data_IF_764051023636
#
_entry.id   IF_764051023636
#
_cell.length_a   1.000
_cell.length_b   1.000
_cell.length_c   1.000
_cell.angle_alpha   90.00
_cell.angle_beta   90.00
_cell.angle_gamma   90.00
#
_symmetry.space_group_name_H-M   'P 1'
#
loop_
_entity.id
_entity.type
_entity.pdbx_description
1 polymer ?
#
# COMPACT_ATOMS: atom_id res chain seq x y z
N UNK A 1 1.16 14.64 -14.09
CA UNK A 1 2.39 13.63 -13.19
C UNK A 1 2.31 13.47 -11.81
N UNK A 2 1.87 12.53 -11.33
CA UNK A 2 1.91 12.68 -9.82
C UNK A 2 3.46 12.53 -9.06
N UNK A 3 3.59 13.53 -8.38
CA UNK A 3 4.99 13.45 -7.97
C UNK A 3 5.11 12.90 -6.85
N UNK A 4 4.95 11.82 -6.43
CA UNK A 4 5.32 10.78 -5.28
C UNK A 4 6.47 11.42 -4.57
N UNK A 5 6.04 12.15 -3.54
CA UNK A 5 7.73 13.14 -3.02
C UNK A 5 7.96 11.99 -2.07
N UNK A 6 8.53 10.70 -1.84
CA UNK A 6 9.33 9.68 -0.94
C UNK A 6 9.83 10.24 0.02
N UNK A 7 10.09 10.47 1.31
CA UNK A 7 11.07 11.28 2.54
C UNK A 7 12.13 10.69 2.08
N UNK A 8 13.63 11.13 2.30
CA UNK A 8 14.70 10.46 1.94
C UNK A 8 15.21 9.28 3.30
N UNK A 9 15.86 8.18 2.96
CA UNK A 9 16.57 7.16 3.94
C UNK A 9 16.82 7.78 4.84
N UNK A 10 17.36 8.87 5.05
CA UNK A 10 18.25 9.70 5.81
C UNK A 10 17.00 10.20 7.26
N UNK A 11 15.64 11.09 6.77
CA UNK A 11 14.81 11.19 7.49
C UNK A 11 14.23 10.06 8.32
N UNK A 12 13.88 8.77 7.63
CA UNK A 12 13.22 7.52 8.51
C UNK A 12 14.40 7.23 9.53
N UNK A 13 15.78 7.07 9.11
CA UNK A 13 16.99 6.69 10.17
C UNK A 13 16.91 7.54 11.48
N UNK A 14 16.59 8.86 11.29
CA UNK A 14 16.83 10.28 12.37
C UNK A 14 15.30 9.62 13.36
N UNK A 15 14.18 9.45 12.51
CA UNK A 15 12.96 9.36 12.86
C UNK A 15 13.32 7.90 13.90
N UNK A 16 13.55 6.96 13.58
CA UNK A 16 13.80 5.53 14.07
C UNK A 16 14.33 5.67 15.43
N UNK A 17 15.71 6.30 15.17
CA UNK A 17 16.97 6.41 15.98
C UNK A 17 16.21 7.81 17.16
N UNK A 18 15.33 8.12 17.26
CA UNK A 18 14.74 9.27 18.10
C UNK A 18 15.21 10.94 18.00
N UNK A 19 15.92 10.98 16.85
CA UNK A 19 17.07 12.33 16.37
C UNK A 19 15.83 12.97 16.11
N UNK A 20 15.18 13.92 16.53
CA UNK A 20 14.24 14.90 16.13
C UNK A 20 14.26 15.54 14.98
N UNK A 21 13.88 15.12 13.98
CA UNK A 21 14.32 16.35 12.81
C UNK A 21 13.39 17.50 12.65
N UNK A 22 13.57 18.68 12.84
CA UNK A 22 12.50 19.67 13.23
C UNK A 22 12.09 20.10 11.70
N UNK A 23 12.81 19.36 10.67
CA UNK A 23 12.20 19.39 9.56
C UNK A 23 10.69 18.34 8.30
N UNK A 24 10.93 17.63 9.54
CA UNK A 24 9.77 16.91 9.37
C UNK A 24 8.59 17.07 9.02
N UNK A 25 7.80 17.03 8.01
CA UNK A 25 6.31 17.12 8.03
C UNK A 25 5.48 16.64 9.03
N UNK A 26 4.64 17.73 9.85
CA UNK A 26 3.98 16.84 11.39
C UNK A 26 2.73 15.48 10.65
N UNK A 27 2.31 15.78 9.51
CA UNK A 27 1.69 14.84 9.76
C UNK A 27 2.54 12.88 8.99
N UNK A 28 3.12 13.39 8.78
CA UNK A 28 4.05 12.21 8.38
C UNK A 28 4.95 11.52 9.53
N UNK A 29 5.42 12.96 10.63
CA UNK A 29 5.67 12.40 11.69
C UNK A 29 4.68 11.71 12.63
N UNK A 30 3.42 12.04 12.33
CA UNK A 30 2.36 11.15 13.20
C UNK A 30 2.01 9.84 12.70
N UNK A 31 2.04 10.22 11.15
CA UNK A 31 2.06 8.78 10.33
C UNK A 31 2.75 7.99 11.06
N UNK A 32 4.16 7.91 10.85
CA UNK A 32 5.35 7.11 11.26
C UNK A 32 4.96 6.91 12.94
N UNK A 33 4.64 7.53 13.98
CA UNK A 33 4.45 6.87 15.53
C UNK A 33 3.24 5.75 15.82
N UNK A 34 2.30 6.58 14.78
CA UNK A 34 1.08 5.35 14.61
C UNK A 34 1.28 4.10 14.01
N UNK A 35 2.40 3.87 13.20
CA UNK A 35 3.22 2.89 12.14
C UNK A 35 4.38 1.75 13.28
N UNK A 36 5.00 2.93 14.00
CA UNK A 36 6.11 2.16 14.87
C UNK A 36 5.15 1.55 16.01
N UNK A 37 4.11 2.24 16.50
CA UNK A 37 3.48 1.77 17.89
C UNK A 37 2.18 0.42 17.66
N UNK A 38 1.97 0.26 16.35
CA UNK A 38 1.24 -0.74 15.71
C UNK A 38 2.56 -2.12 15.19
N UNK A 39 3.76 -1.92 15.08
CA UNK A 39 4.38 -2.76 15.29
C UNK A 39 5.18 -3.00 14.18
N UNK A 40 5.20 -1.51 13.17
CA UNK A 40 5.81 -1.77 11.87
C UNK A 40 7.27 -1.47 12.34
N UNK A 41 8.20 -2.48 11.47
CA UNK A 41 9.57 -2.55 12.11
C UNK A 41 10.43 -1.82 11.04
N UNK A 42 11.57 -1.66 10.78
CA UNK A 42 12.62 -1.18 10.13
C UNK A 42 13.46 -2.30 8.83
N UNK A 43 13.80 -3.66 9.59
CA UNK A 43 13.90 -4.74 9.13
C UNK A 43 13.18 -4.90 8.16
N UNK A 44 12.02 -4.75 7.92
CA UNK A 44 11.08 -4.50 6.68
C UNK A 44 9.44 -5.36 7.10
N UNK A 45 8.77 -5.98 6.00
CA UNK A 45 7.29 -6.17 6.85
C UNK A 45 7.50 -7.39 7.46
N UNK A 46 6.68 -7.75 8.67
CA UNK A 46 6.57 -8.93 9.56
C UNK A 46 6.80 -10.10 8.35
N UNK A 47 7.01 -11.56 8.87
CA UNK A 47 6.83 -12.27 8.24
C UNK A 47 5.92 -12.62 7.81
N UNK A 48 4.74 -12.85 8.09
CA UNK A 48 3.21 -12.62 7.37
C UNK A 48 2.59 -11.54 7.68
N UNK A 49 2.00 -10.78 6.42
CA UNK A 49 0.49 -10.12 6.56
C UNK A 49 -0.10 -10.93 7.15
N UNK A 50 -1.42 -10.28 7.41
CA UNK A 50 -2.80 -11.00 8.04
C UNK A 50 -3.11 -11.32 6.67
N UNK A 51 -3.74 -12.09 6.28
CA UNK A 51 -4.59 -12.71 5.36
C UNK A 51 -6.09 -12.85 5.70
N UNK A 52 -6.79 -12.10 5.07
CA UNK A 52 -8.84 -12.31 5.57
C UNK A 52 -9.00 -13.65 4.91
N UNK A 53 -9.88 -14.17 5.50
CA UNK A 53 -10.30 -15.86 5.20
C UNK A 53 -10.45 -15.27 3.61
N UNK A 54 -10.80 -16.31 2.94
CA UNK A 54 -11.26 -16.42 1.28
C UNK A 54 -12.58 -15.92 1.26
N UNK A 55 -13.71 -16.25 2.57
CA UNK A 55 -14.87 -16.31 2.46
C UNK A 55 -15.22 -14.31 2.34
N UNK A 56 -14.56 -14.13 3.98
CA UNK A 56 -14.60 -12.65 4.04
C UNK A 56 -14.22 -11.84 3.22
N UNK A 57 -12.97 -12.21 2.72
CA UNK A 57 -12.41 -11.21 1.19
C UNK A 57 -13.96 -11.10 0.19
N UNK A 58 -14.78 -11.78 -0.11
CA UNK A 58 -15.51 -12.61 -0.77
C UNK A 58 -16.99 -11.34 -0.31
N UNK A 59 -17.07 -11.54 0.57
CA UNK A 59 -18.04 -10.62 1.39
C UNK A 59 -17.98 -8.79 1.17
N UNK A 60 -16.63 -8.87 1.49
CA UNK A 60 -16.01 -7.33 1.47
C UNK A 60 -15.84 -6.82 -0.19
N UNK A 61 -15.78 -7.76 -1.20
CA UNK A 61 -15.11 -7.75 -2.69
C UNK A 61 -17.36 -7.07 -3.07
N UNK A 62 -17.74 -8.30 -2.58
CA UNK A 62 -19.33 -7.84 -2.74
C UNK A 62 -19.82 -6.53 -2.74
N UNK A 63 -19.90 -6.15 -1.37
CA UNK A 63 -20.15 -5.09 -0.64
C UNK A 63 -19.70 -3.71 -1.18
N UNK A 64 -18.12 -3.82 -2.10
CA UNK A 64 -17.95 -3.00 -2.74
C UNK A 64 -17.07 -2.90 -4.13
N UNK A 65 -18.63 -4.14 -4.76
CA UNK A 65 -18.67 -4.66 -6.33
C UNK A 65 -18.76 -3.43 -7.11
N UNK A 66 -20.01 -2.63 -6.58
CA UNK A 66 -20.03 -1.44 -7.47
C UNK A 66 -19.16 -0.37 -7.78
N UNK A 67 -18.36 0.01 -6.52
CA UNK A 67 -17.41 0.82 -6.97
C UNK A 67 -15.97 0.08 -7.49
N UNK A 68 -15.67 -1.02 -7.28
CA UNK A 68 -14.56 -1.80 -7.84
C UNK A 68 -14.69 -0.98 -9.54
N UNK A 69 -15.82 -1.95 -10.24
CA UNK A 69 -16.43 -1.87 -11.33
C UNK A 69 -16.31 -0.44 -12.15
N UNK A 70 -16.78 0.25 -11.19
CA UNK A 70 -16.28 2.22 -11.25
C UNK A 70 -14.80 2.36 -11.76
N UNK A 71 -14.24 1.95 -10.81
CA UNK A 71 -12.97 2.43 -10.56
C UNK A 71 -11.49 1.77 -11.33
N UNK A 72 -12.26 0.36 -11.73
CA UNK A 72 -11.67 -0.45 -12.61
C UNK A 72 -11.86 -0.19 -14.21
N UNK A 73 -12.94 0.38 -14.71
CA UNK A 73 -12.80 1.12 -15.96
C UNK A 73 -12.02 2.46 -15.65
N UNK A 74 -12.10 3.60 -14.95
CA UNK A 74 -11.18 4.63 -14.74
C UNK A 74 -9.23 4.28 -14.89
N UNK A 75 -9.67 2.78 -13.58
CA UNK A 75 -8.34 2.32 -14.39
C UNK A 75 -7.27 1.61 -14.97
N UNK A 76 -8.14 0.99 -15.87
CA UNK A 76 -7.49 0.37 -17.12
C UNK A 76 -7.17 1.42 -17.96
N UNK A 77 -7.81 2.10 -18.36
CA UNK A 77 -6.98 3.50 -19.42
C UNK A 77 -5.76 3.99 -18.29
N UNK A 78 -5.46 3.43 -17.13
CA UNK A 78 -4.13 3.98 -16.51
C UNK A 78 -3.59 3.01 -16.47
N UNK A 79 -4.00 1.54 -16.62
CA UNK A 79 -3.18 0.30 -16.83
C UNK A 79 -2.17 0.21 -17.95
N UNK A 80 -2.09 1.10 -19.16
CA UNK A 80 -1.32 1.21 -20.20
C UNK A 80 0.22 1.71 -19.24
N UNK A 81 -0.41 2.90 -19.23
CA UNK A 81 0.47 3.67 -18.69
C UNK A 81 1.43 3.55 -17.21
N UNK A 82 0.66 2.62 -16.27
CA UNK A 82 1.35 1.62 -15.22
C UNK A 82 2.40 1.01 -15.44
N UNK A 83 1.81 -0.35 -16.37
CA UNK A 83 2.84 -1.12 -16.92
C UNK A 83 4.58 -0.58 -17.29
N UNK A 84 4.33 0.84 -18.11
CA UNK A 84 5.61 1.18 -18.51
C UNK A 84 6.65 1.96 -17.68
N UNK A 85 5.84 2.15 -16.44
CA UNK A 85 6.12 2.94 -14.93
C UNK A 85 6.67 2.21 -13.34
N UNK A 86 6.17 0.98 -13.73
CA UNK A 86 6.72 0.26 -13.05
C UNK A 86 5.99 0.33 -11.47
N UNK A 87 4.67 1.00 -11.24
CA UNK A 87 3.54 0.63 -10.46
C UNK A 87 2.64 0.21 -10.41
N UNK A 88 2.01 0.24 -8.83
CA UNK A 88 1.07 -0.65 -8.51
C UNK A 88 -0.09 0.02 -8.23
N UNK A 89 -1.35 -0.24 -8.60
CA UNK A 89 -2.37 0.29 -7.87
C UNK A 89 -3.45 -0.59 -7.22
N UNK A 90 -3.60 0.02 -5.91
CA UNK A 90 -4.24 -1.39 -5.27
C UNK A 90 -5.54 -0.58 -5.07
N UNK A 91 -6.75 -1.46 -4.69
CA UNK A 91 -8.02 -1.08 -3.79
C UNK A 91 -8.12 -1.67 -2.92
N UNK A 92 -7.94 -0.77 -1.91
CA UNK A 92 -8.39 -1.43 -0.39
C UNK A 92 -9.76 -0.23 0.29
N UNK A 93 -10.96 -1.57 1.28
CA UNK A 93 -11.19 -0.99 2.35
C UNK A 93 -10.64 -0.30 2.84
N UNK A 94 -11.53 0.44 3.77
CA UNK A 94 -11.28 0.94 4.34
C UNK A 94 -10.74 0.84 5.96
N UNK A 95 -10.17 -0.92 6.00
CA UNK A 95 -9.88 -1.41 7.34
C UNK A 95 -8.47 -1.96 6.35
N UNK A 96 -7.85 -1.12 5.18
CA UNK A 96 -6.86 -1.54 4.64
C UNK A 96 -6.64 -3.42 4.22
N UNK A 97 -7.86 -3.97 3.84
CA UNK A 97 -7.75 -4.86 3.01
C UNK A 97 -7.62 -4.98 1.79
N UNK A 98 -6.88 -5.26 0.77
CA UNK A 98 -6.41 -5.25 -0.39
C UNK A 98 -7.78 -6.11 -1.04
N UNK A 99 -8.29 -5.63 -1.92
CA UNK A 99 -9.42 -6.14 -2.48
C UNK A 99 -9.19 -5.95 -3.83
N UNK A 100 -8.30 -5.77 -4.74
CA UNK A 100 -8.07 -5.63 -6.06
C UNK A 100 -6.64 -5.05 -6.27
N UNK A 101 -6.39 -5.45 -7.41
CA UNK A 101 -4.75 -5.12 -7.60
C UNK A 101 -4.54 -4.89 -9.17
N UNK A 102 -4.15 -3.67 -9.99
CA UNK A 102 -3.68 -3.00 -11.28
C UNK A 102 -2.62 -2.63 -11.21
N UNK A 103 -2.01 -2.72 -12.68
CA UNK A 103 -0.69 -2.52 -13.21
C UNK A 103 -0.82 -4.56 -14.14
N UNK A 104 0.66 -4.20 -15.08
CA UNK A 104 0.75 -5.43 -16.00
C UNK A 104 2.33 -5.57 -15.74
N UNK A 105 2.77 -6.59 -16.30
CA UNK A 105 3.76 -7.07 -16.67
C UNK A 105 4.73 -8.24 -15.16
N UNK A 106 5.69 -8.13 -15.31
CA UNK A 106 6.79 -8.39 -14.22
C UNK A 106 6.92 -8.03 -13.29
N UNK A 107 5.63 -7.25 -12.64
CA UNK A 107 5.76 -6.65 -11.48
C UNK A 107 5.07 -7.04 -10.66
N UNK A 108 3.25 -7.98 -10.90
CA UNK A 108 2.88 -8.71 -10.12
C UNK A 108 3.98 -9.50 -9.14
N UNK A 109 4.73 -10.42 -9.57
CA UNK A 109 6.30 -10.90 -8.69
C UNK A 109 6.64 -9.90 -8.04
N UNK A 110 6.84 -8.78 -8.18
CA UNK A 110 7.46 -8.09 -6.96
C UNK A 110 6.53 -7.50 -6.13
N UNK A 111 4.93 -7.18 -6.21
CA UNK A 111 4.20 -6.75 -5.13
C UNK A 111 4.23 -7.70 -4.17
N UNK A 112 4.03 -9.16 -4.68
CA UNK A 112 4.31 -10.02 -3.93
C UNK A 112 4.89 -10.26 -2.88
N UNK A 113 6.34 -10.11 -2.94
CA UNK A 113 7.80 -9.76 -2.50
C UNK A 113 7.26 -8.93 -0.94
N UNK A 114 5.97 -7.80 -1.28
CA UNK A 114 5.72 -7.27 -0.40
C UNK A 114 4.37 -7.14 0.02
N UNK A 115 4.17 -8.26 0.03
CA UNK A 115 2.64 -9.10 0.16
C UNK A 115 1.62 -8.49 -0.23
N UNK A 116 1.78 -7.36 -0.67
CA UNK A 116 0.90 -6.37 -1.60
C UNK A 116 -0.48 -7.10 -2.67
N UNK A 117 -0.93 -8.14 -2.33
CA UNK A 117 -1.48 -8.74 -2.82
C UNK A 117 -2.98 -8.98 -2.33
N UNK A 118 -4.26 -9.18 -2.83
CA UNK A 118 -5.75 -9.27 -2.55
C UNK A 118 -5.57 -10.22 -1.48
N UNK A 119 -6.22 -9.53 -0.50
CA UNK A 119 -6.36 -10.61 1.12
C UNK A 119 -5.52 -9.95 1.93
N UNK A 120 -4.95 -9.59 1.53
CA UNK A 120 -3.57 -8.87 2.76
C UNK A 120 -4.07 -7.85 3.44
N UNK A 121 -4.01 -7.46 4.81
CA UNK A 121 -3.83 -6.50 5.52
C UNK A 121 -2.86 -6.12 5.98
#
# INVERSE_FOLDING_TARGET
>A
MINLQAPDRRTWQHFAEGVADRSLDPVLLRSWRRSTDGGASFEGPPPQAAFVERSELLERQARLDRMRRIARGIIDELVGTLEHTGYVGLITDAEGVILDGFGGGSFLGRAQRSQLTVGAR
#
